data_IF_778500690585
#
_entry.id   IF_778500690585
#
_cell.length_a   1.000
_cell.length_b   1.000
_cell.length_c   1.000
_cell.angle_alpha   90.00
_cell.angle_beta   90.00
_cell.angle_gamma   90.00
#
_symmetry.space_group_name_H-M   'P 1'
#
loop_
_entity.id
_entity.type
_entity.pdbx_description
1 polymer ?
#
# COMPACT_ATOMS: atom_id res chain seq x y z
N UNK A 1 -1.11 -22.03 -10.79
CA UNK A 1 -1.63 -21.18 -9.85
C UNK A 1 -2.15 -20.19 -10.62
N UNK A 2 -3.33 -20.00 -10.50
CA UNK A 2 -4.02 -18.96 -11.92
C UNK A 2 -3.39 -17.25 -11.40
N UNK A 3 -3.37 -16.22 -12.33
CA UNK A 3 -3.01 -15.08 -12.21
C UNK A 3 -3.74 -14.62 -11.51
N UNK A 4 -3.18 -13.56 -9.79
CA UNK A 4 -4.14 -13.11 -9.01
C UNK A 4 -4.34 -12.11 -9.90
N UNK A 5 -5.73 -11.52 -10.03
CA UNK A 5 -5.87 -9.50 -10.37
C UNK A 5 -5.80 -8.87 -9.07
N UNK A 6 -5.42 -7.72 -9.43
CA UNK A 6 -5.32 -6.11 -8.59
C UNK A 6 -6.20 -5.45 -9.00
N UNK A 7 -6.69 -4.96 -8.04
CA UNK A 7 -7.61 -3.80 -8.18
C UNK A 7 -7.83 -2.73 -6.89
N UNK A 8 -8.07 -1.33 -7.72
CA UNK A 8 -8.11 -0.63 -6.56
C UNK A 8 -9.96 -0.38 -6.31
N UNK A 9 -10.44 -0.25 -5.43
CA UNK A 9 -11.45 -0.29 -5.33
C UNK A 9 -11.98 0.29 -3.74
N UNK A 10 -12.87 0.79 -3.31
CA UNK A 10 -13.44 1.43 -2.38
C UNK A 10 -12.75 2.50 -1.77
N UNK A 11 -11.46 3.17 -3.09
CA UNK A 11 -10.77 4.06 -2.58
C UNK A 11 -10.87 5.22 -1.75
N UNK A 12 -11.93 6.01 -2.16
CA UNK A 12 -12.32 7.42 -2.30
C UNK A 12 -13.77 7.60 -2.04
N UNK A 13 -14.08 8.61 -1.24
CA UNK A 13 -15.45 9.39 -1.20
C UNK A 13 -16.21 9.11 -2.96
N UNK A 14 -15.85 9.82 -3.61
CA UNK A 14 -15.98 10.06 -5.17
C UNK A 14 -16.29 8.95 -6.13
N UNK A 15 -15.44 7.72 -5.37
CA UNK A 15 -16.01 6.52 -6.34
C UNK A 15 -16.99 6.05 -5.54
N UNK A 16 -17.52 5.76 -3.98
CA UNK A 16 -18.51 5.28 -3.67
C UNK A 16 -19.66 6.18 -4.38
N UNK A 17 -19.61 7.53 -4.13
CA UNK A 17 -20.45 8.51 -4.35
C UNK A 17 -21.19 7.99 -5.81
N UNK A 18 -20.07 7.77 -6.77
CA UNK A 18 -21.00 7.42 -8.26
C UNK A 18 -21.32 5.98 -8.02
N UNK A 19 -21.15 5.35 -7.49
CA UNK A 19 -21.64 3.88 -7.37
C UNK A 19 -22.55 3.60 -6.56
N UNK A 20 -23.33 4.01 -5.47
CA UNK A 20 -23.58 4.25 -4.55
C UNK A 20 -25.09 5.26 -5.36
N UNK A 21 -24.70 6.29 -5.81
CA UNK A 21 -25.99 7.19 -6.17
C UNK A 21 -25.70 8.34 -7.95
N UNK A 22 -24.54 7.76 -8.41
CA UNK A 22 -23.81 8.55 -9.59
C UNK A 22 -24.07 10.02 -9.62
N UNK A 23 -23.74 10.19 -8.09
CA UNK A 23 -22.93 11.70 -8.12
C UNK A 23 -21.50 11.60 -7.99
N UNK A 24 -21.15 13.08 -7.59
CA UNK A 24 -19.82 13.55 -6.73
C UNK A 24 -19.17 13.68 -8.19
N UNK A 25 -17.43 13.86 -7.85
CA UNK A 25 -16.96 14.33 -8.87
C UNK A 25 -16.65 13.49 -10.31
N UNK A 26 -16.35 12.21 -9.87
CA UNK A 26 -16.46 11.22 -11.36
C UNK A 26 -17.96 10.87 -11.92
N UNK A 27 -18.88 11.48 -11.38
CA UNK A 27 -20.13 11.51 -12.12
C UNK A 27 -20.38 12.49 -13.13
N UNK A 28 -19.77 13.73 -12.53
CA UNK A 28 -19.49 14.74 -13.18
C UNK A 28 -18.30 14.71 -14.38
N UNK A 29 -17.28 13.80 -14.20
CA UNK A 29 -16.55 13.56 -14.85
C UNK A 29 -17.48 12.69 -16.34
N UNK A 30 -18.07 11.71 -16.09
CA UNK A 30 -18.65 10.72 -16.82
C UNK A 30 -20.01 11.36 -17.91
N UNK A 31 -20.26 12.91 -16.96
CA UNK A 31 -21.24 13.33 -18.33
C UNK A 31 -20.31 14.56 -18.84
N UNK A 32 -19.16 14.80 -18.77
CA UNK A 32 -18.49 15.50 -19.66
C UNK A 32 -17.99 14.57 -20.49
N UNK A 33 -17.71 13.36 -20.47
CA UNK A 33 -17.29 12.53 -21.24
C UNK A 33 -18.41 12.03 -22.18
N UNK A 34 -19.53 12.49 -22.09
CA UNK A 34 -20.52 11.47 -22.74
C UNK A 34 -21.15 10.01 -22.37
N UNK A 35 -19.95 9.61 -20.71
CA UNK A 35 -20.20 8.37 -20.43
C UNK A 35 -21.47 7.70 -20.31
N UNK A 36 -22.61 7.11 -20.31
CA UNK A 36 -23.95 6.76 -19.80
C UNK A 36 -23.62 6.36 -18.90
N UNK A 37 -23.72 6.33 -17.53
CA UNK A 37 -24.41 5.64 -16.22
C UNK A 37 -25.15 5.48 -15.16
N UNK A 38 -25.75 4.28 -14.69
CA UNK A 38 -26.56 4.35 -14.22
C UNK A 38 -25.99 3.90 -12.76
N UNK A 39 -25.97 4.06 -11.95
CA UNK A 39 -25.99 3.54 -10.42
C UNK A 39 -26.75 2.41 -9.93
N UNK A 40 -25.97 1.65 -9.75
CA UNK A 40 -26.06 0.05 -9.19
C UNK A 40 -26.91 0.25 -7.92
N UNK A 41 -26.36 1.27 -7.03
CA UNK A 41 -27.14 1.38 -5.70
C UNK A 41 -26.31 0.93 -4.52
N UNK A 42 -25.10 -0.52 -5.00
CA UNK A 42 -24.52 -0.80 -4.03
C UNK A 42 -23.21 -0.06 -3.14
N UNK A 43 -22.22 -0.81 -2.57
CA UNK A 43 -21.08 -0.73 -2.04
C UNK A 43 -19.77 -0.24 -3.39
N UNK A 44 -18.98 -0.18 -3.70
CA UNK A 44 -17.90 -0.57 -5.03
C UNK A 44 -17.59 -1.86 -4.59
N UNK A 45 -17.65 -2.34 -3.02
CA UNK A 45 -17.12 -4.11 -3.46
C UNK A 45 -18.48 -4.48 -3.68
N UNK A 46 -19.38 -4.63 -3.58
CA UNK A 46 -20.49 -5.01 -3.23
C UNK A 46 -20.44 -5.50 -5.40
N UNK A 47 -20.60 -4.30 -5.70
CA UNK A 47 -21.00 -3.94 -7.52
C UNK A 47 -19.60 -4.77 -8.20
N UNK A 48 -17.72 -4.47 -7.45
CA UNK A 48 -17.40 -5.46 -8.33
C UNK A 48 -17.35 -7.02 -8.23
N UNK A 49 -17.94 -7.35 -7.20
CA UNK A 49 -18.35 -8.96 -6.52
C UNK A 49 -19.35 -9.45 -7.56
N UNK A 50 -20.26 -8.41 -7.83
CA UNK A 50 -21.67 -8.52 -8.83
C UNK A 50 -21.26 -8.75 -10.21
N UNK A 51 -20.48 -8.21 -10.55
CA UNK A 51 -19.64 -8.42 -11.88
C UNK A 51 -18.69 -9.49 -11.81
N UNK A 52 -18.56 -10.17 -11.09
CA UNK A 52 -17.56 -11.73 -10.78
C UNK A 52 -16.06 -10.73 -10.65
N UNK A 53 -15.76 -9.68 -10.56
CA UNK A 53 -14.30 -9.24 -10.36
C UNK A 53 -13.73 -9.82 -9.05
N UNK A 54 -14.08 -10.86 -8.34
CA UNK A 54 -13.73 -11.18 -6.67
C UNK A 54 -13.93 -13.18 -6.80
N UNK A 55 -14.35 -13.34 -8.43
CA UNK A 55 -14.41 -14.69 -9.05
C UNK A 55 -13.20 -15.65 -8.99
N UNK A 56 -12.30 -14.41 -8.96
CA UNK A 56 -10.62 -15.01 -9.29
C UNK A 56 -9.86 -14.45 -7.83
N UNK A 57 -8.74 -15.01 -7.54
CA UNK A 57 -7.95 -14.60 -6.70
C UNK A 57 -7.53 -12.99 -6.72
N UNK A 58 -8.35 -12.47 -5.81
CA UNK A 58 -8.01 -11.30 -5.95
C UNK A 58 -7.04 -9.82 -5.17
N UNK A 59 -6.24 -9.44 -5.50
CA UNK A 59 -5.94 -8.24 -4.18
C UNK A 59 -6.54 -7.14 -4.74
N UNK A 60 -7.47 -6.82 -3.40
CA UNK A 60 -8.33 -5.38 -3.56
C UNK A 60 -7.23 -4.13 -2.84
N UNK A 61 -6.89 -3.15 -3.68
CA UNK A 61 -5.75 -1.94 -3.37
C UNK A 61 -6.91 -0.85 -2.69
N UNK A 62 -5.96 -0.05 -1.48
CA UNK A 62 -6.60 0.89 -0.69
C UNK A 62 -7.77 0.30 0.51
N UNK A 63 -9.15 -0.40 -0.05
CA UNK A 63 -10.39 -0.57 0.75
C UNK A 63 -10.53 0.35 1.36
N UNK A 64 -10.77 1.46 1.94
CA UNK A 64 -10.81 2.65 2.56
C UNK A 64 -12.70 2.64 2.91
N UNK A 65 -13.55 2.85 1.86
CA UNK A 65 -14.95 2.86 2.23
C UNK A 65 -15.68 1.51 2.07
N UNK A 66 -15.20 0.88 3.51
CA UNK A 66 -15.59 -0.34 3.58
C UNK A 66 -16.78 -0.60 4.93
N UNK A 67 -17.42 -0.86 4.72
CA UNK A 67 -18.36 -1.83 5.48
C UNK A 67 -18.43 -3.12 6.20
N UNK A 68 -19.38 -3.21 7.37
CA UNK A 68 -18.79 -4.69 7.94
C UNK A 68 -19.69 -5.58 6.69
N UNK A 69 -20.81 -5.38 5.90
CA UNK A 69 -21.18 -6.75 4.69
C UNK A 69 -20.31 -6.37 3.29
N UNK A 70 -19.67 -5.77 3.49
CA UNK A 70 -18.69 -5.21 2.43
C UNK A 70 -16.93 -6.11 2.90
N UNK A 71 -16.79 -6.29 4.44
CA UNK A 71 -15.83 -7.13 4.90
C UNK A 71 -16.21 -8.27 5.36
N UNK A 72 -17.14 -8.59 5.17
CA UNK A 72 -17.60 -10.38 5.59
C UNK A 72 -18.23 -10.98 4.06
N UNK A 73 -18.33 -9.73 3.04
CA UNK A 73 -18.24 -10.12 1.36
C UNK A 73 -16.44 -10.48 0.79
N UNK A 74 -15.76 -9.57 1.33
CA UNK A 74 -14.62 -9.98 0.94
C UNK A 74 -13.92 -11.22 1.41
N UNK A 75 -14.36 -11.27 2.96
CA UNK A 75 -13.62 -12.76 3.55
C UNK A 75 -14.28 -14.06 3.05
N UNK A 76 -15.60 -14.02 2.30
CA UNK A 76 -16.12 -15.15 1.58
C UNK A 76 -15.71 -15.34 0.02
N UNK A 77 -15.37 -13.98 -0.40
CA UNK A 77 -14.68 -14.24 -1.59
C UNK A 77 -12.92 -14.72 -1.51
N UNK A 78 -12.60 -14.89 -0.19
CA UNK A 78 -11.19 -14.66 -0.52
C UNK A 78 -10.11 -13.84 -0.64
N UNK A 79 -10.94 -12.31 -0.88
CA UNK A 79 -9.99 -11.28 -1.31
C UNK A 79 -9.33 -10.95 -0.38
N UNK A 80 -8.15 -10.38 -0.40
CA UNK A 80 -6.53 -9.98 0.52
C UNK A 80 -6.97 -8.60 0.07
N UNK A 81 -6.38 -7.30 1.19
CA UNK A 81 -6.13 -5.94 0.98
C UNK A 81 -4.89 -5.71 1.16
N UNK A 82 -4.35 -4.65 -0.33
CA UNK A 82 -3.26 -3.88 0.33
C UNK A 82 -3.43 -2.26 0.79
N UNK A 83 -2.97 -2.45 2.00
CA UNK A 83 -3.36 -1.26 2.39
C UNK A 83 -2.16 -0.09 2.25
N UNK A 84 -2.30 0.93 1.76
CA UNK A 84 -1.50 1.89 1.18
C UNK A 84 -1.66 3.19 2.07
N UNK A 85 -1.36 3.19 3.50
CA UNK A 85 -1.82 4.52 4.30
C UNK A 85 -1.58 5.71 4.12
N UNK A 86 0.02 5.84 3.15
CA UNK A 86 0.45 7.24 3.03
C UNK A 86 -0.46 7.88 1.98
N UNK A 87 -0.37 6.89 0.83
CA UNK A 87 -1.08 7.23 -0.04
C UNK A 87 -2.46 7.43 0.15
N UNK A 88 -3.15 7.06 0.98
CA UNK A 88 -4.87 7.37 1.50
C UNK A 88 -4.63 8.49 2.28
N UNK A 89 -3.63 9.12 2.44
CA UNK A 89 -3.77 10.28 4.19
C UNK A 89 -3.38 11.45 2.37
N UNK A 90 -2.82 11.06 1.76
CA UNK A 90 -1.94 12.07 0.49
C UNK A 90 -2.74 12.75 -0.22
N UNK A 91 -3.54 11.49 -0.99
CA UNK A 91 -4.43 11.95 -1.51
C UNK A 91 -6.08 12.00 -0.90
N UNK A 92 -5.84 12.33 0.73
CA UNK A 92 -6.96 12.92 1.25
C UNK A 92 -8.61 11.91 1.69
N UNK A 93 -8.39 10.76 0.95
CA UNK A 93 -9.43 9.78 0.99
C UNK A 93 -10.02 9.12 2.10
N UNK A 94 -8.90 9.23 3.29
CA UNK A 94 -9.65 8.68 4.45
C UNK A 94 -8.27 7.61 5.35
N UNK A 95 -9.18 7.12 6.21
CA UNK A 95 -8.48 5.86 6.83
C UNK A 95 -9.46 4.55 6.51
N UNK A 96 -8.59 3.40 6.18
CA UNK A 96 -8.87 2.13 6.09
C UNK A 96 -9.60 1.62 7.55
N UNK A 97 -10.49 0.49 7.29
CA UNK A 97 -11.08 0.31 8.47
C UNK A 97 -10.18 -0.87 8.80
N UNK A 98 -8.97 -0.93 9.30
CA UNK A 98 -8.37 -2.19 9.82
C UNK A 98 -8.78 -3.10 10.59
N UNK A 99 -8.94 -2.41 11.98
CA UNK A 99 -9.91 -3.32 13.23
C UNK A 99 -10.76 -4.05 12.29
N UNK A 100 -11.64 -3.58 11.23
CA UNK A 100 -13.13 -4.10 11.03
C UNK A 100 -12.27 -5.05 10.13
N UNK A 101 -11.84 -4.57 9.17
CA UNK A 101 -10.74 -5.66 7.92
C UNK A 101 -10.58 -7.09 8.87
N UNK A 102 -9.55 -7.01 9.81
CA UNK A 102 -9.17 -7.97 10.19
C UNK A 102 -9.53 -8.78 11.04
N UNK A 103 -10.96 -8.32 12.19
CA UNK A 103 -11.44 -8.89 13.06
C UNK A 103 -12.67 -9.87 11.65
N UNK A 104 -12.92 -9.11 10.74
CA UNK A 104 -13.68 -10.30 9.91
C UNK A 104 -12.91 -11.03 9.04
N UNK A 105 -11.73 -11.21 9.45
CA UNK A 105 -10.71 -12.52 8.74
C UNK A 105 -10.00 -12.21 7.28
N UNK A 106 -9.93 -11.22 6.84
CA UNK A 106 -9.41 -10.54 5.70
C UNK A 106 -7.92 -10.54 5.94
N UNK A 107 -7.23 -10.97 5.21
CA UNK A 107 -5.56 -10.67 4.99
C UNK A 107 -5.44 -9.33 4.53
N UNK A 108 -4.88 -8.49 5.47
CA UNK A 108 -4.08 -6.92 5.09
C UNK A 108 -3.37 -6.90 5.07
N UNK A 109 -2.34 -6.98 4.28
CA UNK A 109 -0.38 -6.41 3.93
C UNK A 109 -0.31 -5.01 3.64
N UNK A 110 0.68 -4.65 3.83
CA UNK A 110 1.08 -3.06 3.26
C UNK A 110 1.63 -3.23 1.84
N UNK A 111 0.97 -2.34 1.39
CA UNK A 111 1.80 -1.29 -0.07
C UNK A 111 1.86 0.32 0.09
N UNK A 112 3.32 0.42 -0.81
CA UNK A 112 3.39 1.91 -1.01
C UNK A 112 2.58 2.80 -1.85
N UNK A 113 1.81 1.91 -2.59
CA UNK A 113 0.99 2.82 -3.94
C UNK A 113 2.24 3.16 -4.67
N UNK A 114 1.94 3.82 -5.94
CA UNK A 114 2.59 4.75 -6.93
C UNK A 114 3.19 5.85 -6.33
N UNK A 115 4.36 6.61 -7.15
CA UNK A 115 5.48 7.51 -6.78
C UNK A 115 4.50 8.74 -7.25
N UNK A 116 3.30 8.61 -7.74
CA UNK A 116 2.96 10.19 -7.52
C UNK A 116 2.14 10.33 -6.60
N UNK A 117 1.45 9.02 -5.82
CA UNK A 117 0.73 9.20 -4.68
C UNK A 117 1.21 9.00 -3.15
N UNK A 118 2.16 8.21 -3.25
CA UNK A 118 3.31 8.61 -2.37
C UNK A 118 4.34 9.35 -2.12
N UNK A 119 5.56 9.38 -2.75
CA UNK A 119 6.82 10.34 -3.15
C UNK A 119 8.03 9.31 -2.94
N UNK A 120 7.33 7.96 -2.65
CA UNK A 120 8.54 7.41 -1.57
C UNK A 120 7.97 5.99 -1.82
N UNK A 121 9.00 5.00 -1.90
CA UNK A 121 8.58 3.58 -1.50
C UNK A 121 9.30 3.22 0.16
N UNK A 122 9.27 3.55 0.94
CA UNK A 122 9.32 3.15 2.35
C UNK A 122 8.42 2.47 3.07
N UNK A 123 8.83 1.29 3.23
CA UNK A 123 8.02 0.46 4.02
C UNK A 123 8.03 0.82 5.63
N UNK A 124 9.05 1.13 6.45
CA UNK A 124 9.25 1.93 7.42
C UNK A 124 8.26 2.65 7.93
N UNK A 125 8.04 3.98 6.96
CA UNK A 125 6.99 4.64 6.70
C UNK A 125 5.43 4.68 6.85
N UNK A 126 5.51 3.19 6.22
CA UNK A 126 3.94 2.94 5.76
C UNK A 126 3.24 1.67 6.82
N UNK A 127 4.41 1.35 7.59
CA UNK A 127 3.91 0.69 8.89
C UNK A 127 3.81 1.72 10.02
N UNK A 128 4.33 2.55 9.90
CA UNK A 128 4.33 4.01 11.09
C UNK A 128 2.60 4.55 10.65
N UNK A 129 2.54 4.62 9.57
CA UNK A 129 1.47 5.25 9.26
C UNK A 129 -0.37 4.35 9.30
N UNK A 130 0.28 2.80 9.25
CA UNK A 130 -0.70 1.90 9.16
C UNK A 130 -1.22 2.04 10.65
N UNK A 131 -0.01 2.12 11.51
CA UNK A 131 -0.63 2.08 13.16
C UNK A 131 -0.97 3.62 13.51
N UNK A 132 -0.50 4.73 13.29
CA UNK A 132 -1.34 6.03 13.57
C UNK A 132 -2.63 6.11 13.07
N UNK A 133 -2.96 5.86 11.76
CA UNK A 133 -4.00 5.94 11.36
C UNK A 133 -5.49 5.15 11.53
N UNK A 134 -4.77 3.60 11.75
CA UNK A 134 -5.85 3.18 12.58
C UNK A 134 -5.90 3.67 13.90
N UNK A 135 -5.41 3.37 14.87
CA UNK A 135 -5.16 4.22 16.32
C UNK A 135 -6.26 5.12 16.28
N UNK A 136 -5.87 6.25 15.23
CA UNK A 136 -6.53 7.82 14.87
C UNK A 136 -8.51 7.25 15.06
N UNK A 137 -8.52 6.24 13.99
CA UNK A 137 -9.52 6.16 13.43
C UNK A 137 -10.13 5.45 14.29
N UNK A 138 -9.71 4.58 15.04
CA UNK A 138 -10.68 3.84 17.01
C UNK A 138 -10.29 4.58 17.28
N UNK A 139 -9.81 5.58 17.62
CA UNK A 139 -9.76 5.89 18.92
C UNK A 139 -9.20 5.47 20.10
N UNK A 140 -8.25 4.27 19.71
CA UNK A 140 -7.65 3.52 20.22
C UNK A 140 -6.12 2.97 20.29
N UNK A 141 -5.38 2.87 21.53
CA UNK A 141 -4.00 2.42 21.08
C UNK A 141 -3.58 1.02 20.96
N UNK A 142 -4.45 -0.08 21.53
CA UNK A 142 -4.92 -1.38 20.86
C UNK A 142 -5.38 -1.63 19.39
N UNK A 143 -5.52 -0.33 18.76
CA UNK A 143 -5.98 -0.88 17.55
C UNK A 143 -4.86 -1.77 16.39
N UNK A 144 -3.97 -1.15 16.56
CA UNK A 144 -2.97 -1.60 15.66
C UNK A 144 -1.63 -1.64 16.75
N UNK A 145 -0.93 -2.81 16.87
CA UNK A 145 0.07 -2.69 17.51
C UNK A 145 1.44 -3.18 16.76
N UNK A 146 2.80 -2.41 17.06
CA UNK A 146 3.95 -2.90 16.27
C UNK A 146 4.41 -3.70 15.22
N UNK A 147 4.02 -4.86 16.48
CA UNK A 147 3.98 -6.33 15.64
C UNK A 147 2.98 -7.23 14.67
N UNK A 148 1.74 -6.26 15.08
CA UNK A 148 1.17 -6.19 13.73
C UNK A 148 1.69 -5.21 12.77
N UNK A 149 1.96 -4.67 12.73
CA UNK A 149 2.81 -3.60 11.52
C UNK A 149 3.40 -4.10 10.64
N UNK A 150 4.82 -5.01 11.71
CA UNK A 150 6.10 -5.71 11.25
C UNK A 150 4.87 -7.12 10.66
N UNK A 151 4.07 -8.09 11.08
CA UNK A 151 4.06 -8.98 10.60
C UNK A 151 3.24 -8.63 9.12
N UNK A 152 2.21 -7.54 8.56
CA UNK A 152 1.52 -6.98 7.69
C UNK A 152 2.66 -6.08 6.24
N UNK A 153 3.48 -5.70 7.15
CA UNK A 153 5.09 -5.35 6.13
C UNK A 153 5.65 -6.71 5.61
N UNK A 154 5.69 -7.78 6.28
CA UNK A 154 6.00 -8.90 6.11
C UNK A 154 5.17 -10.11 5.74
N UNK A 155 4.91 -10.94 6.35
CA UNK A 155 4.14 -12.27 6.35
C UNK A 155 2.80 -12.07 5.75
N UNK A 156 1.76 -11.24 6.00
CA UNK A 156 0.69 -11.20 5.75
C UNK A 156 1.01 -10.22 4.24
N UNK A 157 1.78 -9.52 4.38
CA UNK A 157 2.92 -9.22 3.04
C UNK A 157 2.81 -10.48 1.59
N UNK A 158 3.60 -11.36 1.99
CA UNK A 158 3.60 -12.35 1.50
C UNK A 158 2.49 -12.97 1.41
N UNK A 159 1.20 -13.23 2.06
CA UNK A 159 0.23 -14.03 2.02
C UNK A 159 -0.81 -13.45 1.38
N UNK A 160 -0.99 -12.03 1.25
CA UNK A 160 -2.05 -11.29 -0.13
C UNK A 160 -1.46 -11.96 -1.58
N UNK A 161 -0.03 -12.12 -1.64
CA UNK A 161 0.53 -12.36 -2.56
C UNK A 161 0.86 -13.59 -2.77
N UNK A 162 0.16 -14.68 -2.12
CA UNK A 162 0.49 -16.58 -2.50
C UNK A 162 2.21 -16.97 -2.46
N UNK A 163 2.70 -16.07 -1.75
CA UNK A 163 4.18 -16.06 -1.81
C UNK A 163 4.63 -16.52 0.03
N UNK A 164 3.50 -16.98 0.57
CA UNK A 164 3.68 -17.10 2.28
C UNK A 164 4.46 -18.52 2.33
N UNK A 165 4.19 -19.26 1.79
CA UNK A 165 5.35 -20.77 1.76
C UNK A 165 6.76 -20.18 1.01
N UNK A 166 6.81 -19.14 0.50
CA UNK A 166 8.63 -18.78 -0.11
C UNK A 166 9.26 -18.06 1.03
N UNK A 167 8.63 -16.28 1.16
CA UNK A 167 9.34 -15.67 2.11
C UNK A 167 7.88 -15.14 2.91
N UNK A 168 8.55 -14.03 3.92
CA UNK A 168 7.34 -13.39 4.78
C UNK A 168 8.24 -13.60 5.90
N UNK A 169 8.85 -14.53 5.93
CA UNK A 169 8.79 -14.69 7.81
C UNK A 169 10.48 -15.85 7.82
N UNK A 170 11.04 -15.36 8.35
CA UNK A 170 12.27 -16.29 8.72
C UNK A 170 12.02 -17.92 9.29
N UNK A 171 11.94 -18.71 8.62
CA UNK A 171 11.78 -20.46 8.98
C UNK A 171 12.27 -21.22 7.70
N UNK A 172 13.21 -22.44 8.59
CA UNK A 172 13.87 -23.56 7.57
C UNK A 172 12.73 -23.69 6.68
N UNK A 173 13.17 -23.89 5.26
CA UNK A 173 12.76 -24.35 3.85
C UNK A 173 12.27 -22.68 3.09
N UNK A 174 12.20 -21.42 3.62
CA UNK A 174 11.63 -20.59 2.86
C UNK A 174 13.26 -20.06 2.52
N UNK A 175 13.08 -19.29 1.50
CA UNK A 175 13.81 -18.64 0.85
C UNK A 175 15.07 -17.37 1.63
N UNK A 176 16.01 -16.99 1.63
CA UNK A 176 16.92 -16.33 2.47
C UNK A 176 16.45 -15.02 1.74
N UNK A 177 15.84 -14.23 2.45
CA UNK A 177 15.02 -13.04 1.97
C UNK A 177 15.44 -12.22 3.13
N UNK A 178 16.06 -11.41 3.76
CA UNK A 178 16.54 -10.95 5.02
C UNK A 178 17.07 -9.22 4.43
N UNK A 179 16.29 -8.98 5.72
CA UNK A 179 16.57 -6.78 5.82
C UNK A 179 17.38 -6.74 7.04
N UNK A 180 18.66 -6.17 7.21
CA UNK A 180 19.10 -5.96 8.78
C UNK A 180 19.11 -4.66 8.50
N UNK A 181 18.60 -4.56 9.90
CA UNK A 181 18.50 -3.26 10.10
C UNK A 181 18.82 -2.53 11.57
N UNK A 182 19.92 -1.63 11.46
CA UNK A 182 20.16 -0.68 12.54
C UNK A 182 19.55 -0.18 13.79
N UNK A 183 19.71 -0.49 14.95
CA UNK A 183 18.18 0.16 15.80
C UNK A 183 18.87 1.03 17.30
N UNK A 184 20.38 1.42 16.87
CA UNK A 184 21.39 1.75 18.15
C UNK A 184 21.52 3.59 17.97
N UNK A 185 20.92 3.49 16.73
CA UNK A 185 20.80 5.18 16.41
C UNK A 185 20.18 6.20 17.41
N UNK A 186 20.82 7.40 18.02
CA UNK A 186 19.69 8.17 18.70
C UNK A 186 18.70 8.47 18.67
N UNK A 187 18.18 8.04 17.00
CA UNK A 187 16.35 8.68 16.76
C UNK A 187 15.57 7.48 17.29
N UNK A 188 16.50 6.36 17.74
CA UNK A 188 15.42 4.56 17.58
C UNK A 188 15.95 4.88 19.59
N UNK A 189 17.14 4.77 20.06
CA UNK A 189 17.16 4.32 21.28
C UNK A 189 16.54 5.30 22.93
N UNK A 190 16.44 4.40 23.81
CA UNK A 190 16.91 3.33 24.01
C UNK A 190 15.62 2.49 23.64
N UNK A 191 14.31 2.07 23.30
CA UNK A 191 13.36 1.78 22.71
C UNK A 191 13.90 0.53 22.27
N UNK A 192 14.91 0.31 21.25
CA UNK A 192 15.42 -0.88 20.30
C UNK A 192 16.27 -2.07 22.22
N UNK A 193 16.20 -1.77 23.12
CA UNK A 193 16.51 -3.11 23.89
C UNK A 193 15.92 -3.19 24.69
N UNK A 194 14.03 -2.59 24.99
CA UNK A 194 13.14 -3.05 25.80
C UNK A 194 12.05 -3.77 24.82
N UNK A 195 11.89 -3.22 23.58
CA UNK A 195 11.20 -3.37 22.39
C UNK A 195 11.63 -3.47 21.05
N UNK A 196 12.09 -4.29 20.38
CA UNK A 196 12.89 -4.08 19.11
C UNK A 196 11.79 -3.73 17.76
N UNK A 197 10.25 -4.57 18.06
CA UNK A 197 9.46 -4.14 17.21
C UNK A 197 9.16 -3.12 17.14
N UNK A 198 8.87 -2.34 18.55
CA UNK A 198 8.43 -0.83 18.57
C UNK A 198 9.18 -0.26 17.83
N UNK A 199 10.94 0.02 18.19
CA UNK A 199 11.35 0.53 17.90
C UNK A 199 11.93 0.54 15.98
N UNK A 200 11.93 -0.43 15.82
CA UNK A 200 11.61 -1.08 14.15
C UNK A 200 10.26 -0.11 13.46
N UNK A 201 9.09 -0.37 14.05
CA UNK A 201 7.96 0.56 13.28
C UNK A 201 8.19 2.04 13.68
N UNK A 202 8.22 2.69 14.99
CA UNK A 202 7.91 3.85 15.46
C UNK A 202 8.96 4.98 14.88
N UNK A 203 10.75 4.19 15.26
CA UNK A 203 11.86 5.09 15.26
C UNK A 203 12.86 4.58 13.99
N UNK A 204 12.57 3.79 13.54
CA UNK A 204 13.37 3.68 12.54
C UNK A 204 13.25 3.89 10.59
N UNK A 205 14.83 4.26 10.31
CA UNK A 205 14.23 4.52 8.91
C UNK A 205 14.67 3.86 7.79
N UNK A 206 14.63 3.66 6.44
CA UNK A 206 15.03 3.13 5.39
C UNK A 206 16.70 3.51 5.31
N UNK A 207 17.09 4.58 5.81
CA UNK A 207 18.61 4.92 5.66
C UNK A 207 19.19 3.84 6.91
N UNK A 208 18.41 3.54 7.75
CA UNK A 208 18.70 2.42 8.92
C UNK A 208 19.28 1.13 8.64
N UNK A 209 18.84 0.74 7.48
CA UNK A 209 19.15 -0.55 6.90
C UNK A 209 21.12 -0.36 6.56
N UNK A 210 21.32 -2.01 6.68
CA UNK A 210 22.42 -2.07 6.45
C UNK A 210 22.71 -3.30 5.62
N UNK A 211 21.96 -4.02 5.65
CA UNK A 211 21.66 -5.30 4.09
C UNK A 211 20.91 -5.71 4.02
N UNK A 212 20.69 -5.73 2.41
CA UNK A 212 19.30 -6.54 1.65
C UNK A 212 19.77 -7.70 1.18
N UNK A 213 19.17 -8.93 1.44
CA UNK A 213 19.09 -9.98 0.65
C UNK A 213 18.07 -10.67 -0.03
N UNK A 214 18.44 -11.20 -0.98
CA UNK A 214 17.12 -11.88 -1.86
C UNK A 214 17.46 -12.69 -2.38
N UNK A 215 16.64 -14.23 -1.98
CA UNK A 215 17.48 -15.89 -2.37
C UNK A 215 19.08 -15.41 -1.69
N UNK A 216 19.42 -15.05 -0.63
CA UNK A 216 20.67 -15.39 -0.54
C UNK A 216 21.74 -14.49 -1.15
N UNK A 217 21.21 -13.92 -1.89
CA UNK A 217 22.24 -12.91 -3.22
C UNK A 217 22.12 -11.47 -2.25
N UNK A 218 23.09 -10.83 -2.12
CA UNK A 218 23.00 -9.64 -1.34
C UNK A 218 22.33 -8.48 -2.99
N UNK A 219 21.62 -7.45 -1.71
CA UNK A 219 21.21 -6.51 -3.24
C UNK A 219 21.73 -5.16 -2.94
N UNK A 220 21.59 -4.84 -1.46
CA UNK A 220 22.31 -3.93 -0.83
C UNK A 220 23.25 -3.88 0.49
N UNK A 221 24.30 -3.41 0.45
CA UNK A 221 25.20 -3.48 1.80
C UNK A 221 25.94 -1.89 2.08
N UNK A 222 25.64 -1.75 3.14
CA UNK A 222 26.18 -0.03 3.55
C UNK A 222 26.05 0.72 2.65
N UNK A 223 25.38 1.28 2.26
CA UNK A 223 25.15 2.29 1.03
C UNK A 223 25.34 2.17 0.05
N UNK A 224 26.10 0.46 -0.28
CA UNK A 224 26.58 0.19 -1.73
C UNK A 224 25.40 -1.00 -2.62
N UNK A 225 25.40 -0.79 -4.30
CA UNK A 225 24.05 -1.75 -4.55
C UNK A 225 25.39 -2.70 -5.54
N UNK A 226 25.73 -3.82 -5.17
CA UNK A 226 26.56 -4.41 -6.49
C UNK A 226 25.89 -4.54 -7.45
N UNK A 227 24.51 -4.44 -7.15
CA UNK A 227 24.11 -5.15 -8.60
C UNK A 227 23.73 -3.93 -9.63
N UNK A 228 23.63 -2.83 -8.90
CA UNK A 228 23.57 -1.58 -9.60
C UNK A 228 24.23 -0.60 -9.84
N UNK A 229 24.54 -0.45 -11.34
CA UNK A 229 25.10 0.87 -11.94
C UNK A 229 24.39 1.99 -11.32
N UNK A 230 24.27 2.98 -10.68
CA UNK A 230 23.60 4.23 -9.89
C UNK A 230 23.82 5.08 -10.49
N UNK A 231 25.29 5.31 -11.25
CA UNK A 231 25.23 6.45 -12.70
C UNK A 231 24.44 6.36 -13.97
N UNK A 232 24.27 5.03 -14.08
CA UNK A 232 23.47 4.50 -15.66
C UNK A 232 21.77 5.00 -14.85
N UNK A 233 21.66 4.28 -13.44
CA UNK A 233 20.07 4.63 -13.11
C UNK A 233 19.41 6.25 -13.19
N UNK A 234 20.72 7.37 -12.81
CA UNK A 234 20.15 8.42 -12.60
C UNK A 234 20.30 8.81 -14.01
N UNK A 235 20.70 8.50 -14.74
CA UNK A 235 20.76 8.83 -16.27
C UNK A 235 19.39 8.31 -17.22
N UNK A 236 19.25 7.89 -16.87
CA UNK A 236 17.85 6.53 -17.19
C UNK A 236 16.98 7.63 -16.64
N UNK A 237 16.50 7.88 -14.85
CA UNK A 237 15.47 8.51 -14.69
C UNK A 237 15.85 9.81 -15.05
N UNK A 238 16.64 10.72 -15.27
CA UNK A 238 17.31 12.25 -15.43
C UNK A 238 16.10 11.70 -17.37
N UNK A 239 16.57 11.09 -18.21
CA UNK A 239 16.48 10.93 -19.64
C UNK A 239 14.90 10.50 -19.56
N UNK A 240 14.17 9.35 -19.39
CA UNK A 240 12.57 9.48 -19.10
C UNK A 240 12.14 10.67 -18.54
N UNK A 241 11.99 11.48 -17.66
CA UNK A 241 11.89 12.85 -16.85
C UNK A 241 11.69 13.84 -18.45
N UNK A 242 13.20 14.07 -19.02
CA UNK A 242 12.91 15.04 -19.76
C UNK A 242 11.97 14.23 -21.39
N UNK A 243 12.30 13.04 -21.49
CA UNK A 243 10.95 12.81 -22.40
C UNK A 243 9.46 12.74 -21.94
N UNK A 244 9.02 12.14 -21.00
CA UNK A 244 7.63 12.93 -20.28
C UNK A 244 7.20 14.25 -20.11
N UNK A 245 8.18 15.03 -20.02
CA UNK A 245 8.37 16.67 -19.76
C UNK A 245 8.07 16.97 -21.83
N UNK A 246 9.04 16.45 -23.00
CA UNK A 246 8.71 16.96 -24.32
C UNK A 246 7.16 16.11 -24.47
N UNK A 247 6.40 15.24 -24.35
CA UNK A 247 5.86 14.45 -24.88
C UNK A 247 4.42 14.59 -24.24
N UNK A 248 3.94 15.28 -22.80
CA UNK A 248 3.17 15.03 -22.26
C UNK A 248 2.15 16.42 -22.60
N UNK A 249 1.35 15.75 -23.44
CA UNK A 249 0.38 16.96 -23.73
C UNK A 249 -0.18 18.23 -22.76
N UNK A 250 -0.06 19.14 -23.69
CA UNK A 250 -0.78 20.93 -22.94
C UNK A 250 -1.42 20.39 -21.88
N UNK A 251 -2.60 19.29 -21.81
CA UNK A 251 -3.15 19.51 -20.50
C UNK A 251 -2.41 18.91 -19.39
N UNK A 252 -1.17 17.93 -19.75
CA UNK A 252 -0.24 17.27 -18.55
C UNK A 252 0.71 18.14 -18.04
N UNK A 253 0.73 19.07 -18.81
CA UNK A 253 1.51 20.40 -18.32
C UNK A 253 1.77 21.27 -17.02
N UNK A 254 -0.03 21.51 -16.66
CA UNK A 254 -0.38 22.09 -16.22
C UNK A 254 -0.17 21.40 -14.13
N UNK A 255 0.01 19.58 -14.42
CA UNK A 255 -0.21 18.93 -13.43
C UNK A 255 0.75 18.59 -12.71
N UNK A 256 1.94 18.88 -13.96
CA UNK A 256 3.62 18.60 -14.00
C UNK A 256 3.69 19.98 -13.17
N UNK A 257 3.45 21.22 -13.42
CA UNK A 257 4.04 22.16 -12.88
C UNK A 257 3.29 22.75 -11.31
N UNK A 258 1.59 22.10 -11.24
CA UNK A 258 1.30 22.01 -10.00
C UNK A 258 2.08 20.77 -8.86
N UNK A 259 2.59 19.87 -9.51
CA UNK A 259 3.35 18.57 -8.62
C UNK A 259 4.79 19.31 -7.95
N UNK A 260 4.97 20.25 -8.97
CA UNK A 260 6.56 20.57 -8.52
C UNK A 260 6.46 21.57 -8.01
N UNK A 261 5.24 22.37 -7.44
CA UNK A 261 5.00 23.81 -6.34
C UNK A 261 4.92 22.84 -5.29
N UNK A 262 4.30 22.24 -4.92
CA UNK A 262 3.65 21.58 -3.52
C UNK A 262 5.08 20.37 -3.08
#
# INVERSE_FOLDING_TARGET
RGLRQTISVAESSAEDSLIRAGTGAFADEFRRRGTAWTAPGVSPIRYVSDCGGFDVPTLAVHAVQVDEADAALLKAKKVSVAHCPKSNGKLGVGFAPLSLLRKAGVIVGLGTDSAASNNGADLFEEMRFAVYNARARERDTAALSARDALRMGTLDGATVLGLEQQVGSLRRGKRADLCVVRLDGLHVTPAADDNPEAALVYGARASDVLLTLVDGRVLYESGTYPLLDMGRLRASVAHTRQRLRREAPKALKGILDAAASA
#
